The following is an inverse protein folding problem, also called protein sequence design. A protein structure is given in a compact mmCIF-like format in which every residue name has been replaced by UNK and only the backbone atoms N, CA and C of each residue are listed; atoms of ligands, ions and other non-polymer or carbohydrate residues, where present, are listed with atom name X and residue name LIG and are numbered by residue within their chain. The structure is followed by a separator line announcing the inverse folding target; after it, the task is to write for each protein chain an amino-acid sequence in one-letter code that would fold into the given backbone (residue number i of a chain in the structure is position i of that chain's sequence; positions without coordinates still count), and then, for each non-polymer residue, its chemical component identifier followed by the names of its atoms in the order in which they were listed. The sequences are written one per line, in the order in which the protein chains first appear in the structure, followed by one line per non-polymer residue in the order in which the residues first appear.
data_IF_270355996163
#
_entry.id   IF_270355996163
#
_cell.length_a   1.000
_cell.length_b   1.000
_cell.length_c   1.000
_cell.angle_alpha   90.00
_cell.angle_beta   90.00
_cell.angle_gamma   90.00
#
_symmetry.space_group_name_H-M   'P 1'
#
loop_
_entity.id
_entity.type
_entity.pdbx_description
1 polymer ?
#
# COMPACT_ATOMS: atom_id res chain seq x y z
N UNK A 1 -0.86 -12.85 15.46
CA UNK A 1 0.01 -12.27 14.87
C UNK A 1 -0.81 -11.88 13.65
N UNK A 2 -1.80 -12.38 12.45
CA UNK A 2 -2.32 -11.67 11.82
C UNK A 2 -3.61 -10.70 12.01
N UNK A 3 -3.65 -10.62 13.25
CA UNK A 3 -5.03 -9.40 13.63
C UNK A 3 -3.91 -8.26 13.84
N UNK A 4 -2.66 -8.21 14.34
CA UNK A 4 -1.64 -7.26 14.45
C UNK A 4 -1.15 -6.48 13.41
N UNK A 5 -0.94 -7.48 12.50
CA UNK A 5 -0.62 -7.25 10.70
C UNK A 5 -1.80 -6.55 9.92
N UNK A 6 -3.16 -6.77 10.18
CA UNK A 6 -4.35 -6.05 10.32
C UNK A 6 -4.41 -5.11 10.46
N UNK A 7 -4.91 -4.84 11.88
CA UNK A 7 -4.60 -2.92 12.56
C UNK A 7 -3.48 -2.69 12.07
N UNK A 8 -2.14 -2.26 11.90
CA UNK A 8 -1.39 -2.46 12.20
C UNK A 8 -1.49 -1.32 9.97
N UNK A 9 -1.68 -2.32 9.49
CA UNK A 9 -1.90 -1.89 7.77
C UNK A 9 -3.05 -0.76 8.05
N UNK A 10 -4.08 -1.46 8.79
CA UNK A 10 -5.61 -0.59 8.78
C UNK A 10 -5.42 0.83 8.93
N UNK A 11 -4.02 1.54 10.54
CA UNK A 11 -3.77 2.31 10.80
C UNK A 11 -3.07 3.73 9.71
N UNK A 12 -2.10 2.35 9.22
CA UNK A 12 -1.70 2.80 8.08
C UNK A 12 -2.43 3.78 6.57
N UNK A 13 -3.04 2.73 6.26
CA UNK A 13 -4.01 3.03 5.53
C UNK A 13 -5.00 4.63 5.43
N UNK A 14 -5.85 4.55 7.24
CA UNK A 14 -6.83 5.41 7.86
C UNK A 14 -5.74 7.01 7.50
N UNK A 15 -4.65 7.12 7.32
CA UNK A 15 -3.65 7.86 7.95
C UNK A 15 -3.19 8.70 6.28
N UNK A 16 -3.37 7.89 4.94
CA UNK A 16 -2.85 8.14 4.04
C UNK A 16 -3.99 8.03 2.55
N UNK A 17 -5.02 9.12 2.99
CA UNK A 17 -5.39 9.89 2.34
C UNK A 17 -5.14 9.87 0.75
N UNK A 18 -5.84 8.92 -0.21
CA UNK A 18 -5.52 9.25 -1.85
C UNK A 18 -4.12 9.32 -2.15
N UNK A 19 -2.98 8.69 -2.18
CA UNK A 19 -1.50 9.27 -3.21
C UNK A 19 -1.79 7.67 -3.80
N UNK A 20 -1.80 8.09 -5.46
CA UNK A 20 -1.57 7.03 -6.43
C UNK A 20 -0.15 6.61 -6.52
N UNK A 21 1.15 7.53 -5.80
CA UNK A 21 2.33 7.02 -5.40
C UNK A 21 2.62 5.88 -4.36
N UNK A 22 1.35 6.48 -3.08
CA UNK A 22 1.82 4.86 -2.24
C UNK A 22 0.69 4.11 -2.86
N UNK A 23 -0.01 3.69 -3.57
CA UNK A 23 -0.47 2.52 -3.58
C UNK A 23 0.17 1.53 -5.45
N UNK A 24 1.14 2.45 -5.77
CA UNK A 24 2.28 1.96 -6.00
C UNK A 24 3.26 1.39 -5.48
N UNK A 25 3.98 2.19 -4.39
CA UNK A 25 4.67 1.78 -3.96
C UNK A 25 4.44 0.80 -2.54
N UNK A 26 3.37 0.51 -1.79
CA UNK A 26 2.78 -0.46 -1.33
C UNK A 26 3.15 -2.11 -2.41
N UNK A 27 2.86 -2.04 -3.59
CA UNK A 27 3.36 -2.78 -4.42
C UNK A 27 4.95 -3.72 -4.07
N UNK A 28 5.70 -2.87 -4.34
CA UNK A 28 6.96 -2.88 -3.67
C UNK A 28 7.30 -3.54 -2.31
N UNK A 29 6.22 -3.44 -0.83
CA UNK A 29 5.81 -4.14 -0.11
C UNK A 29 6.10 -5.67 -0.47
N UNK A 30 5.07 -6.34 -1.54
CA UNK A 30 4.79 -7.27 -1.72
C UNK A 30 5.97 -7.98 -2.02
N UNK A 31 7.21 -7.44 -2.46
CA UNK A 31 8.94 -8.40 -2.45
C UNK A 31 9.63 -8.53 -1.30
N UNK A 32 8.98 -7.36 -0.56
CA UNK A 32 9.42 -8.29 1.11
C UNK A 32 9.94 -9.31 1.63
N UNK A 33 8.91 -10.10 1.28
CA UNK A 33 9.53 -11.34 1.81
C UNK A 33 10.17 -12.16 1.11
N UNK A 34 10.46 -11.94 0.15
CA UNK A 34 11.53 -12.62 -0.94
C UNK A 34 12.62 -11.96 -0.84
N UNK A 35 12.88 -10.47 -0.97
CA UNK A 35 14.00 -9.92 -0.58
C UNK A 35 14.59 -10.57 1.01
N UNK A 36 13.90 -10.50 1.82
CA UNK A 36 14.38 -11.20 3.12
C UNK A 36 14.59 -12.68 3.00
N UNK A 37 14.10 -13.16 2.24
CA UNK A 37 14.56 -14.86 1.89
C UNK A 37 15.89 -14.68 1.36
N UNK A 38 16.12 -14.03 0.12
CA UNK A 38 17.18 -14.16 -0.21
C UNK A 38 18.43 -13.67 0.03
N UNK A 39 18.02 -12.53 1.35
CA UNK A 39 19.47 -12.04 2.13
C UNK A 39 19.53 -12.73 2.92
N UNK A 40 18.88 -13.60 3.64
CA UNK A 40 18.92 -15.21 4.71
C UNK A 40 19.61 -16.16 3.57
N UNK A 41 19.18 -16.84 2.26
CA UNK A 41 19.95 -17.38 1.93
C UNK A 41 21.43 -17.26 1.45
N UNK A 42 21.95 -15.82 1.11
CA UNK A 42 22.83 -15.46 0.80
C UNK A 42 23.87 -15.70 2.41
N UNK A 43 23.18 -15.03 3.39
CA UNK A 43 24.03 -15.36 5.00
C UNK A 43 24.01 -16.82 4.84
N UNK A 44 23.19 -17.36 4.58
CA UNK A 44 23.66 -19.16 5.07
C UNK A 44 24.48 -19.91 4.54
N UNK A 45 24.31 -19.35 2.68
CA UNK A 45 25.66 -19.38 1.76
C UNK A 45 26.96 -19.39 2.34
N UNK A 46 26.89 -18.53 3.16
CA UNK A 46 28.06 -17.32 3.20
C UNK A 46 29.20 -18.54 4.40
N UNK A 47 27.69 -18.99 5.45
CA UNK A 47 28.27 -20.05 6.57
C UNK A 47 28.50 -21.26 6.15
N UNK A 48 28.37 -21.59 4.82
CA UNK A 48 29.13 -23.04 4.33
C UNK A 48 27.60 -24.11 3.68
N UNK A 49 26.44 -23.24 3.80
CA UNK A 49 25.30 -24.14 3.28
C UNK A 49 25.58 -24.44 1.75
N UNK A 50 24.77 -25.88 1.54
CA UNK A 50 24.94 -25.66 0.26
C UNK A 50 23.68 -25.33 -0.78
N UNK A 51 23.31 -25.15 -2.05
CA UNK A 51 22.35 -24.57 -2.51
C UNK A 51 21.26 -25.43 -2.24
N UNK A 52 21.73 -26.78 -2.04
CA UNK A 52 20.14 -27.85 -2.15
C UNK A 52 20.02 -28.07 -0.81
N UNK A 53 20.18 -27.35 0.35
CA UNK A 53 20.34 -27.51 1.57
C UNK A 53 18.68 -27.40 2.36
N UNK A 54 18.11 -28.15 2.36
CA UNK A 54 16.04 -28.34 3.24
C UNK A 54 16.03 -26.77 3.67
N UNK A 55 17.24 -26.02 4.65
CA UNK A 55 16.94 -25.10 5.16
C UNK A 55 17.28 -24.04 4.19
N UNK A 56 17.94 -24.18 3.26
CA UNK A 56 17.86 -22.78 2.25
C UNK A 56 16.33 -23.18 1.37
N UNK A 57 16.41 -24.21 1.19
CA UNK A 57 15.03 -24.27 0.41
C UNK A 57 13.48 -23.80 1.12
N UNK A 58 13.95 -23.99 2.13
CA UNK A 58 12.79 -23.53 3.03
C UNK A 58 12.50 -22.81 3.67
N UNK A 59 13.57 -21.57 3.74
CA UNK A 59 13.51 -20.04 3.75
C UNK A 59 12.65 -19.59 1.91
N UNK A 60 13.83 -19.89 1.17
CA UNK A 60 12.65 -19.59 0.22
C UNK A 60 11.07 -19.68 -0.05
N UNK A 61 10.95 -20.78 0.11
CA UNK A 61 9.39 -21.17 0.26
C UNK A 61 8.50 -20.52 1.15
N UNK A 62 9.59 -20.05 2.00
CA UNK A 62 8.68 -18.82 3.48
C UNK A 62 8.76 -17.79 2.80
N UNK A 63 9.69 -17.08 1.77
CA UNK A 63 9.76 -15.67 1.22
C UNK A 63 8.79 -16.14 0.49
N UNK A 64 8.63 -17.25 -1.19
CA UNK A 64 7.61 -16.73 -1.88
C UNK A 64 6.30 -16.86 -1.03
N UNK A 65 5.80 -18.37 -0.11
CA UNK A 65 4.65 -18.13 0.57
C UNK A 65 4.08 -16.77 1.13
N UNK A 66 4.79 -15.89 1.92
CA UNK A 66 4.95 -15.05 2.84
C UNK A 66 4.49 -13.53 1.41
N UNK A 67 5.33 -13.80 0.31
CA UNK A 67 4.88 -12.66 -0.54
C UNK A 67 3.53 -12.92 -1.02
N UNK A 68 2.96 -14.43 -1.47
CA UNK A 68 1.68 -14.47 -2.05
C UNK A 68 0.23 -14.24 -0.60
N UNK A 69 0.75 -14.41 0.35
CA UNK A 69 -0.19 -13.84 1.79
C UNK A 69 -0.08 -12.63 1.73
N UNK A 70 0.74 -12.22 1.62
CA UNK A 70 0.57 -9.99 1.43
C UNK A 70 0.01 -9.80 0.35
N UNK A 71 0.56 -10.46 -0.62
CA UNK A 71 -0.31 -10.00 -1.48
C UNK A 71 -1.76 -10.22 -1.88
N UNK A 72 -2.50 -11.49 -1.55
CA UNK A 72 -3.45 -11.68 -1.19
C UNK A 72 -4.32 -10.82 -0.43
N UNK A 73 -3.88 -11.10 0.46
CA UNK A 73 -4.80 -9.90 1.77
C UNK A 73 -4.77 -8.02 0.96
N UNK A 74 -3.39 -7.96 0.39
CA UNK A 74 -3.37 -6.54 -0.64
C UNK A 74 -4.96 -6.54 -1.43
N UNK A 75 -4.99 -7.47 -2.17
CA UNK A 75 -6.02 -8.22 -3.24
C UNK A 75 -7.82 -7.89 -2.46
N UNK A 76 -7.20 -8.65 -1.63
CA UNK A 76 -8.67 -8.93 -1.18
C UNK A 76 -9.02 -7.54 -0.22
N UNK A 77 -8.54 -6.34 0.39
CA UNK A 77 -8.75 -5.25 0.96
C UNK A 77 -8.75 -4.31 -0.62
N UNK A 78 -7.85 -4.38 -1.76
CA UNK A 78 -8.39 -3.69 -2.69
C UNK A 78 -9.62 -3.89 -3.06
N UNK A 79 -10.06 -5.57 -3.57
CA UNK A 79 -11.68 -5.48 -4.06
C UNK A 79 -12.51 -5.16 -3.05
N UNK A 80 -12.41 -5.10 -1.74
CA UNK A 80 -13.34 -4.69 -0.36
C UNK A 80 -13.13 -3.20 0.07
N UNK A 81 -12.29 -1.99 -0.60
CA UNK A 81 -11.80 -0.65 -0.16
C UNK A 81 -12.11 0.33 -1.47
N UNK A 82 -11.70 -0.39 -2.62
CA UNK A 82 -11.29 0.28 -3.86
C UNK A 82 -12.24 0.25 -4.43
N UNK A 83 -13.17 -1.31 -4.76
CA UNK A 83 -14.36 -1.35 -5.96
C UNK A 83 -15.52 -0.24 -5.13
N UNK A 84 -15.34 0.32 -3.97
CA UNK A 84 -16.73 1.03 -2.89
C UNK A 84 -17.00 2.37 -3.95
N UNK A 85 -17.24 2.20 -5.25
CA UNK A 85 -17.24 4.26 -5.57
C UNK A 85 -17.77 4.91 -4.54
N UNK A 86 -18.86 4.73 -3.38
CA UNK A 86 -19.29 5.61 -2.47
C UNK A 86 -18.08 6.66 -1.87
N UNK A 87 -17.06 5.58 -1.77
CA UNK A 87 -15.96 6.64 -0.88
C UNK A 87 -14.86 7.08 -1.99
N UNK A 88 -14.88 7.13 -3.13
CA UNK A 88 -14.20 7.63 -4.29
C UNK A 88 -15.05 8.77 -4.23
N UNK A 89 -16.20 8.50 -4.69
CA UNK A 89 -17.46 9.53 -4.69
C UNK A 89 -16.93 10.76 -4.05
N UNK A 90 -17.41 10.06 -2.54
CA UNK A 90 -17.51 11.05 -1.92
C UNK A 90 -16.10 12.09 -1.54
N UNK A 91 -14.70 11.22 -1.86
CA UNK A 91 -13.81 12.18 -1.73
C UNK A 91 -13.54 12.93 -3.07
N UNK A 92 -14.13 12.79 -4.33
CA UNK A 92 -13.74 13.37 -5.36
C UNK A 92 -15.18 15.10 -5.20
N UNK A 93 -16.07 14.88 -4.37
CA UNK A 93 -16.66 15.54 -4.54
C UNK A 93 -16.05 16.80 -2.87
N UNK A 94 -15.53 16.20 -2.04
CA UNK A 94 -15.08 16.96 -1.47
C UNK A 94 -14.08 17.73 -2.22
N UNK A 95 -12.69 17.13 -2.86
CA UNK A 95 -12.29 17.48 -3.28
C UNK A 95 -12.96 18.97 -4.39
N UNK A 96 -13.67 18.66 -4.99
CA UNK A 96 -14.45 19.42 -5.96
C UNK A 96 -15.08 20.75 -5.02
N UNK A 97 -15.58 20.31 -3.83
CA UNK A 97 -16.08 21.91 -2.75
C UNK A 97 -14.65 22.36 -2.62
N UNK A 98 -13.48 21.74 -1.93
CA UNK A 98 -12.42 22.86 -1.99
C UNK A 98 -12.08 23.45 -3.21
N UNK A 99 -11.66 23.12 -4.57
CA UNK A 99 -11.38 23.62 -5.33
C UNK A 99 -12.43 24.96 -6.00
N UNK A 100 -13.79 24.60 -5.83
CA UNK A 100 -14.75 25.15 -6.03
C UNK A 100 -14.96 26.70 -4.94
N UNK A 101 -14.74 26.24 -3.50
CA UNK A 101 -14.20 27.48 -3.02
C UNK A 101 -13.39 28.21 -2.97
N UNK A 102 -12.39 28.03 -3.66
CA UNK A 102 -10.37 28.24 -3.35
C UNK A 102 -11.02 29.49 -5.15
N UNK A 103 -11.77 28.54 -5.99
CA UNK A 103 -12.16 29.62 -7.11
C UNK A 103 -13.17 30.65 -6.80
N UNK A 104 -14.22 30.50 -5.88
CA UNK A 104 -14.99 31.31 -5.61
C UNK A 104 -14.89 32.56 -4.74
N UNK A 105 -13.10 32.26 -3.76
CA UNK A 105 -12.80 32.83 -3.17
C UNK A 105 -11.42 34.50 -3.91
N UNK A 106 -10.86 33.31 -5.08
CA UNK A 106 -10.31 34.40 -5.91
C UNK A 106 -10.95 34.99 -7.29
N UNK A 107 -12.28 34.17 -7.29
CA UNK A 107 -13.45 35.17 -8.07
C UNK A 107 -14.05 36.67 -7.69
N UNK A 108 -14.17 36.52 -5.91
CA UNK A 108 -14.41 37.37 -5.45
C UNK A 108 -13.48 38.32 -4.73
N UNK A 109 -12.16 37.92 -5.14
CA UNK A 109 -10.71 39.07 -4.73
C UNK A 109 -10.82 39.56 -5.79
N UNK A 110 -11.20 38.83 -7.30
CA UNK A 110 -10.28 39.59 -8.73
C UNK A 110 -11.80 40.59 -8.96
N UNK A 111 -13.00 40.65 -8.53
CA UNK A 111 -14.01 40.97 -8.71
C UNK A 111 -14.80 41.08 -7.49
N UNK A 112 -14.62 42.16 -6.53
CA UNK A 112 -14.82 42.55 -4.94
C UNK A 112 -16.49 43.21 -5.56
N UNK A 113 -16.54 44.11 -6.56
CA UNK A 113 -17.80 44.68 -6.84
C UNK A 113 -18.65 44.43 -7.81
N UNK A 114 -19.50 43.36 -8.25
CA UNK A 114 -20.35 43.15 -9.26
C UNK A 114 -20.86 44.55 -9.73
N UNK A 115 -20.18 45.37 -10.87
CA UNK A 115 -20.75 46.09 -12.05
C UNK A 115 -19.46 46.23 -13.25
#
# INVERSE_FOLDING_TARGET
MLRALINWMDRDWASRRYNPVFAFAQRLVWGVPVFLSLAAVAALESLGSSHDDPLVLGVLALGGAGMFAIMLVSLYRWAAGYSRSDYQERAAAEHRERVSARQAFFRRWWNPDGS
#
